data_IF_774846311206
#
_entry.id   IF_774846311206
#
_cell.length_a   1.000
_cell.length_b   1.000
_cell.length_c   1.000
_cell.angle_alpha   90.00
_cell.angle_beta   90.00
_cell.angle_gamma   90.00
#
_symmetry.space_group_name_H-M   'P 1'
#
loop_
_entity.id
_entity.type
_entity.pdbx_description
1 polymer ?
#
# COMPACT_ATOMS: atom_id res chain seq x y z
N UNK A 1 6.54 -0.02 -4.74
CA UNK A 1 7.19 0.11 -3.44
C UNK A 1 5.98 0.51 -2.93
N UNK A 2 5.58 0.33 -1.57
CA UNK A 2 4.60 0.64 -0.90
C UNK A 2 3.92 2.07 -0.25
N UNK A 3 5.04 2.80 -0.70
CA UNK A 3 4.99 4.27 -0.13
C UNK A 3 4.65 4.66 1.01
N UNK A 4 4.65 4.07 2.18
CA UNK A 4 4.04 3.98 3.65
C UNK A 4 5.22 3.95 4.36
N UNK A 5 5.21 4.57 5.24
CA UNK A 5 6.28 4.81 7.05
C UNK A 5 5.71 3.35 7.26
N UNK A 6 6.51 2.55 8.01
CA UNK A 6 6.57 1.60 9.31
C UNK A 6 5.72 1.46 9.79
N UNK A 7 5.69 2.97 10.78
CA UNK A 7 4.15 3.21 11.83
C UNK A 7 3.18 2.91 11.05
N UNK A 8 3.13 3.20 9.99
CA UNK A 8 1.74 3.12 9.36
C UNK A 8 1.10 1.93 8.81
N UNK A 9 2.13 0.73 8.73
CA UNK A 9 1.73 -0.71 8.27
C UNK A 9 1.50 -1.57 9.85
N UNK A 10 1.50 -1.08 11.62
CA UNK A 10 1.55 -1.53 12.32
C UNK A 10 -0.08 -1.44 12.78
N UNK A 11 -0.67 -3.03 12.81
CA UNK A 11 -2.25 -3.01 13.24
C UNK A 11 -2.59 -2.31 14.54
N UNK A 12 -3.01 -1.09 14.95
CA UNK A 12 -3.27 -0.31 16.20
C UNK A 12 -4.05 -0.84 17.01
N UNK A 13 -5.25 -1.88 16.15
CA UNK A 13 -6.68 -2.84 16.70
C UNK A 13 -6.04 -3.77 17.67
N UNK A 14 -4.61 -4.35 17.27
CA UNK A 14 -4.53 -5.25 18.29
C UNK A 14 -3.89 -5.16 19.07
N UNK A 15 -4.21 -5.93 20.57
CA UNK A 15 -4.51 -5.95 22.30
C UNK A 15 -2.88 -5.94 22.63
N UNK A 16 -1.69 -6.11 22.02
CA UNK A 16 -0.32 -6.33 21.94
C UNK A 16 0.25 -4.81 21.55
N UNK A 17 -0.13 -4.40 20.34
CA UNK A 17 0.47 -2.90 19.81
C UNK A 17 0.00 -1.93 21.22
N UNK A 18 -1.87 -1.72 21.48
CA UNK A 18 -2.20 -1.68 22.77
C UNK A 18 -1.26 -1.45 23.72
N UNK A 19 -0.56 -2.40 24.44
CA UNK A 19 0.05 -3.13 25.52
C UNK A 19 1.19 -2.86 25.86
N UNK A 20 2.17 -2.98 24.32
CA UNK A 20 3.51 -2.73 24.17
C UNK A 20 3.91 -1.47 23.35
N UNK A 21 3.35 -1.07 22.52
CA UNK A 21 4.03 -0.08 21.42
C UNK A 21 3.23 1.74 21.35
N UNK A 22 2.07 1.12 21.81
CA UNK A 22 1.05 2.62 21.79
C UNK A 22 1.88 3.63 22.93
N UNK A 23 1.96 4.80 22.62
CA UNK A 23 2.09 6.19 23.28
C UNK A 23 4.01 6.38 23.06
N UNK A 24 4.68 5.09 22.63
CA UNK A 24 6.17 5.29 22.07
C UNK A 24 6.45 5.92 20.59
N UNK A 25 7.18 6.45 21.15
CA UNK A 25 7.96 7.34 19.48
C UNK A 25 9.32 6.51 19.84
N UNK A 26 9.21 5.69 18.27
CA UNK A 26 10.60 5.31 17.26
C UNK A 26 11.09 6.08 16.26
N UNK A 27 12.16 5.74 16.17
CA UNK A 27 13.03 6.49 14.82
C UNK A 27 12.38 5.73 13.33
N UNK A 28 12.97 5.70 12.27
CA UNK A 28 12.44 4.74 10.56
C UNK A 28 12.80 3.35 11.11
N UNK A 29 14.24 3.30 11.62
CA UNK A 29 14.83 1.98 12.13
C UNK A 29 14.41 1.01 13.23
N UNK A 30 13.83 2.03 14.18
CA UNK A 30 13.24 1.66 15.38
C UNK A 30 11.50 0.88 15.40
N UNK A 31 10.85 1.47 14.17
CA UNK A 31 9.25 0.89 14.04
C UNK A 31 9.77 0.07 13.17
N UNK A 32 10.79 -0.19 12.53
CA UNK A 32 11.48 -1.25 11.53
C UNK A 32 11.65 -3.03 12.64
N UNK A 33 12.39 -2.46 13.27
CA UNK A 33 12.91 -3.32 14.31
C UNK A 33 11.71 -3.98 15.20
N UNK A 34 10.54 -3.42 15.68
CA UNK A 34 9.37 -3.71 16.47
C UNK A 34 8.46 -4.69 15.34
N UNK A 35 8.48 -3.88 13.71
CA UNK A 35 7.97 -4.82 13.00
C UNK A 35 8.44 -6.38 12.85
N UNK A 36 9.97 -6.01 12.70
CA UNK A 36 10.91 -7.42 12.18
C UNK A 36 10.64 -8.32 13.63
N UNK A 37 10.26 -7.74 15.11
CA UNK A 37 10.05 -8.77 16.32
C UNK A 37 8.95 -8.89 16.43
N UNK A 38 8.16 -8.54 15.84
CA UNK A 38 6.16 -8.91 16.32
C UNK A 38 6.05 -8.79 15.07
N UNK A 39 6.26 -9.95 14.11
CA UNK A 39 5.70 -9.87 12.48
C UNK A 39 3.26 -10.00 12.48
N UNK A 40 2.95 -9.93 13.63
CA UNK A 40 1.86 -10.19 13.73
C UNK A 40 0.86 -9.01 14.28
N UNK A 41 1.71 -7.90 14.33
CA UNK A 41 1.25 -6.49 14.23
C UNK A 41 1.42 -5.85 12.70
N UNK A 42 2.12 -6.63 11.53
CA UNK A 42 1.71 -6.18 10.70
C UNK A 42 0.22 -5.81 9.97
N UNK A 43 -0.38 -5.34 9.15
CA UNK A 43 -1.63 -4.85 8.76
C UNK A 43 -1.39 -5.93 7.32
N UNK A 44 -2.27 -6.23 7.51
CA UNK A 44 -2.66 -7.69 6.41
C UNK A 44 -3.83 -8.02 5.38
N UNK A 45 -3.67 -7.71 4.20
CA UNK A 45 -2.87 -8.60 3.34
C UNK A 45 -1.96 -7.94 2.73
N UNK A 46 -0.48 -7.73 2.37
CA UNK A 46 -0.05 -6.95 1.28
C UNK A 46 0.54 -7.80 0.43
N UNK A 47 -0.12 -7.20 -0.94
CA UNK A 47 0.14 -7.67 -2.03
C UNK A 47 1.44 -7.09 -3.10
N UNK A 48 2.22 -7.80 -3.39
CA UNK A 48 3.47 -7.47 -4.13
C UNK A 48 3.41 -8.17 -5.40
N UNK A 49 3.40 -7.40 -6.60
CA UNK A 49 3.54 -7.61 -8.09
C UNK A 49 4.95 -6.83 -9.00
N UNK A 50 5.87 -7.31 -9.08
CA UNK A 50 7.09 -6.38 -10.00
C UNK A 50 7.03 -5.41 -9.02
N UNK A 51 7.53 -4.20 -10.01
CA UNK A 51 7.87 -3.35 -9.08
C UNK A 51 6.85 -2.31 -8.07
N UNK A 52 5.30 -3.14 -7.94
CA UNK A 52 4.39 -2.51 -7.40
C UNK A 52 3.78 -3.22 -6.00
N UNK A 53 3.77 -2.39 -5.09
CA UNK A 53 3.19 -3.21 -3.74
C UNK A 53 1.81 -2.20 -3.56
N UNK A 54 1.13 -3.23 -2.83
CA UNK A 54 -0.36 -2.60 -1.97
C UNK A 54 -0.86 -2.76 -0.72
N UNK A 55 -0.94 -2.28 0.31
CA UNK A 55 -1.68 -2.53 1.64
C UNK A 55 -3.19 -2.93 1.46
N UNK A 56 -3.74 -4.12 0.86
CA UNK A 56 -5.22 -4.50 0.83
C UNK A 56 -6.24 -3.79 2.07
N UNK A 57 -7.18 -3.00 2.00
CA UNK A 57 -7.49 -2.96 2.81
C UNK A 57 -9.37 -3.36 2.40
N UNK A 58 -8.88 -3.52 1.08
CA UNK A 58 -10.41 -3.99 0.12
C UNK A 58 -10.35 -4.75 -1.02
N UNK A 59 -10.57 -6.01 -1.01
CA UNK A 59 -10.66 -7.07 -2.23
C UNK A 59 -10.54 -6.42 -3.71
N UNK A 60 -10.69 -5.01 -3.67
CA UNK A 60 -10.63 -4.71 -5.19
C UNK A 60 -9.07 -4.21 -5.07
N UNK A 61 -8.31 -3.63 -4.05
CA UNK A 61 -6.87 -3.07 -4.06
C UNK A 61 -5.97 -3.85 -4.73
N UNK A 62 -6.56 -5.23 -4.96
CA UNK A 62 -5.40 -6.25 -5.52
C UNK A 62 -5.26 -5.07 -7.32
N UNK A 63 -6.35 -4.65 -7.77
CA UNK A 63 -6.67 -4.13 -8.87
C UNK A 63 -5.26 -2.94 -9.37
N UNK A 64 -5.08 -2.64 -8.39
CA UNK A 64 -3.63 -1.06 -8.07
C UNK A 64 -2.60 -1.76 -8.44
N UNK A 65 -2.23 -3.53 -8.43
CA UNK A 65 -1.49 -4.07 -9.00
C UNK A 65 -0.97 -4.40 -10.03
N UNK A 66 -2.36 -4.08 -11.10
CA UNK A 66 -2.69 -3.89 -12.23
C UNK A 66 -1.08 -3.28 -13.11
N UNK A 67 -0.26 -3.89 -14.08
CA UNK A 67 1.01 -3.64 -15.07
C UNK A 67 0.31 -3.28 -16.34
N UNK A 68 -1.01 -3.46 -16.67
CA UNK A 68 -1.26 -3.17 -17.84
C UNK A 68 -0.99 -1.56 -18.12
N UNK A 69 0.22 -1.13 -18.63
CA UNK A 69 0.27 0.22 -19.36
C UNK A 69 0.31 -0.64 -20.60
N UNK A 70 -0.80 -0.61 -21.04
CA UNK A 70 -1.12 -1.06 -22.80
C UNK A 70 -2.46 -0.29 -23.13
N UNK A 71 -2.91 0.98 -22.31
CA UNK A 71 -3.71 2.28 -23.31
C UNK A 71 -3.47 2.74 -21.93
N UNK A 72 -2.34 3.97 -22.25
CA UNK A 72 -3.26 5.57 -22.56
C UNK A 72 -4.73 5.15 -23.44
N UNK A 73 -5.69 4.83 -22.99
CA UNK A 73 -7.03 5.41 -23.84
C UNK A 73 -6.39 5.25 -24.92
N UNK A 74 -6.66 5.09 -26.09
CA UNK A 74 -6.91 5.31 -27.39
C UNK A 74 -7.65 5.09 -27.75
N UNK A 75 -8.51 6.70 -27.37
CA UNK A 75 -9.65 7.21 -27.48
C UNK A 75 -9.70 6.81 -29.46
N UNK A 76 -10.71 6.10 -29.63
CA UNK A 76 -10.55 5.69 -31.06
C UNK A 76 -10.82 6.54 -31.95
N UNK A 77 -10.40 6.75 -32.91
CA UNK A 77 -10.41 7.49 -34.02
C UNK A 77 -11.76 8.69 -34.28
N UNK A 78 -12.27 8.13 -33.94
CA UNK A 78 -14.07 8.42 -34.09
C UNK A 78 -14.56 9.15 -32.40
N UNK A 79 -13.85 9.10 -31.42
CA UNK A 79 -14.27 9.98 -30.12
C UNK A 79 -13.41 10.92 -29.76
N UNK A 80 -12.30 10.85 -30.61
CA UNK A 80 -11.48 12.61 -30.34
C UNK A 80 -12.38 13.22 -30.49
N UNK A 81 -12.20 14.49 -29.56
CA UNK A 81 -13.00 15.90 -29.90
C UNK A 81 -12.16 16.24 -31.17
N UNK A 82 -13.05 16.51 -31.59
CA UNK A 82 -12.57 17.35 -32.86
C UNK A 82 -12.20 18.62 -32.50
N UNK A 83 -11.02 18.90 -32.73
CA UNK A 83 -10.33 20.06 -32.84
C UNK A 83 -10.43 20.86 -33.54
N UNK A 84 -10.66 21.88 -33.58
CA UNK A 84 -11.54 23.37 -34.37
C UNK A 84 -11.15 24.11 -34.75
N UNK A 85 -9.87 24.21 -35.72
CA UNK A 85 -9.14 24.98 -36.29
C UNK A 85 -9.48 26.49 -36.42
#
# INVERSE_FOLDING_TARGET
MLGLKPKDLLDKSNPEYQAKVRGNTFTMSGWLEVLCNNPHLLKAPIAVYHNKAVLCQKPTDILKLDVNSRSSFKVPPHLRPRTID
#
